data_IF_004025454410
#
_entry.id   IF_004025454410
#
_cell.length_a   1.000
_cell.length_b   1.000
_cell.length_c   1.000
_cell.angle_alpha   90.00
_cell.angle_beta   90.00
_cell.angle_gamma   90.00
#
_symmetry.space_group_name_H-M   'P 1'
#
loop_
_entity.id
_entity.type
_entity.pdbx_description
1 polymer ?
#
# COMPACT_ATOMS: atom_id res chain seq x y z
N UNK A 1 34.23 -16.12 9.71
CA UNK A 1 34.96 -17.47 9.48
C UNK A 1 35.94 -17.85 10.30
N UNK A 2 35.85 -18.47 11.56
CA UNK A 2 36.96 -18.65 12.06
C UNK A 2 37.46 -20.71 11.74
N UNK A 3 38.45 -20.64 11.59
CA UNK A 3 39.07 -22.13 10.71
C UNK A 3 39.30 -22.54 12.06
N UNK A 4 39.40 -23.57 12.69
CA UNK A 4 40.34 -24.53 13.77
C UNK A 4 41.35 -25.02 12.86
N UNK A 5 42.25 -25.28 14.41
CA UNK A 5 43.10 -25.92 13.63
C UNK A 5 43.67 -27.25 13.18
N UNK A 6 42.26 -27.86 12.97
CA UNK A 6 42.44 -28.98 12.25
C UNK A 6 41.67 -29.02 10.94
N UNK A 7 41.82 -27.84 10.26
CA UNK A 7 41.18 -27.96 8.93
C UNK A 7 39.79 -28.21 9.13
N UNK A 8 39.31 -28.54 9.88
CA UNK A 8 37.74 -28.57 9.34
C UNK A 8 36.88 -27.39 9.33
N UNK A 9 36.54 -27.27 8.05
CA UNK A 9 35.69 -25.67 7.98
C UNK A 9 34.08 -25.59 8.46
N UNK A 10 33.59 -25.49 9.73
CA UNK A 10 32.09 -25.11 9.75
C UNK A 10 31.46 -24.39 9.00
N UNK A 11 30.89 -24.99 8.04
CA UNK A 11 29.99 -24.50 7.06
C UNK A 11 28.15 -24.52 8.55
N UNK A 12 27.92 -23.16 8.89
CA UNK A 12 26.48 -23.30 8.95
C UNK A 12 25.77 -22.87 8.33
N UNK A 13 25.26 -23.89 7.55
CA UNK A 13 24.34 -23.84 6.01
C UNK A 13 23.09 -23.20 7.56
N UNK A 14 22.30 -22.26 7.12
CA UNK A 14 20.89 -22.25 7.74
C UNK A 14 19.77 -22.52 6.57
N UNK A 15 19.23 -23.43 6.70
CA UNK A 15 18.17 -23.83 5.82
C UNK A 15 16.96 -22.98 6.46
N UNK A 16 16.68 -21.87 5.57
CA UNK A 16 15.42 -21.24 5.94
C UNK A 16 14.23 -22.04 5.35
N UNK A 17 13.56 -22.68 6.25
CA UNK A 17 12.69 -23.42 6.41
C UNK A 17 12.41 -24.08 5.00
N UNK A 18 12.74 -25.28 4.36
CA UNK A 18 11.80 -26.28 3.75
C UNK A 18 10.36 -27.14 4.05
N UNK A 19 9.71 -25.66 4.03
CA UNK A 19 7.97 -26.43 4.57
C UNK A 19 7.08 -25.75 4.37
N UNK A 20 6.57 -24.19 3.64
CA UNK A 20 5.89 -23.15 3.84
C UNK A 20 5.28 -23.59 1.88
N UNK A 21 4.45 -24.29 1.34
CA UNK A 21 3.70 -23.55 0.25
C UNK A 21 3.99 -22.01 0.17
N UNK A 22 4.45 -21.52 -0.82
CA UNK A 22 4.57 -20.19 -1.12
C UNK A 22 2.98 -19.82 -1.03
N UNK A 23 2.71 -19.17 -0.19
CA UNK A 23 1.53 -18.59 -0.16
C UNK A 23 1.15 -16.90 -0.74
N UNK A 24 0.78 -16.65 -1.42
CA UNK A 24 0.65 -15.20 -2.20
C UNK A 24 0.53 -14.04 -0.94
N UNK A 25 -0.30 -14.65 0.45
CA UNK A 25 -0.50 -13.51 1.15
C UNK A 25 0.74 -13.06 1.81
N UNK A 26 2.31 -13.85 1.58
CA UNK A 26 3.93 -13.71 2.12
C UNK A 26 4.04 -13.02 1.07
N UNK A 27 3.67 -12.87 -0.21
CA UNK A 27 4.63 -12.44 -1.38
C UNK A 27 4.77 -11.12 -1.49
N UNK A 28 5.73 -10.36 -1.42
CA UNK A 28 5.58 -9.12 -1.90
C UNK A 28 4.53 -8.26 -2.62
N UNK A 29 4.16 -7.14 -2.66
CA UNK A 29 3.35 -6.38 -3.28
C UNK A 29 4.30 -6.07 -4.78
N UNK A 30 4.15 -6.30 -5.77
CA UNK A 30 4.45 -6.07 -7.07
C UNK A 30 4.27 -4.31 -7.19
N UNK A 31 5.10 -3.91 -8.07
CA UNK A 31 5.18 -2.09 -8.04
C UNK A 31 3.45 -1.31 -8.35
N UNK A 32 3.08 -2.44 -9.60
CA UNK A 32 1.32 -2.22 -9.97
C UNK A 32 0.50 -2.51 -9.14
N UNK A 33 0.18 -3.09 -7.88
CA UNK A 33 -0.60 -3.49 -6.74
C UNK A 33 0.29 -2.36 -5.73
N UNK A 34 1.09 -1.57 -5.75
CA UNK A 34 1.53 -0.45 -5.16
C UNK A 34 0.54 0.61 -5.51
N UNK A 35 0.76 0.71 -6.87
CA UNK A 35 0.04 1.80 -6.91
C UNK A 35 -1.58 1.96 -7.26
N UNK A 36 -1.92 0.68 -7.46
CA UNK A 36 -3.46 0.74 -7.06
C UNK A 36 -3.76 0.86 -5.89
N UNK A 37 -3.05 0.31 -4.62
CA UNK A 37 -3.32 0.90 -3.30
C UNK A 37 -3.06 2.55 -2.95
N UNK A 38 -2.41 2.97 -3.68
CA UNK A 38 -1.57 4.37 -3.76
C UNK A 38 -3.36 5.21 -4.28
N UNK A 39 -3.38 5.05 -5.59
CA UNK A 39 -5.11 5.39 -6.61
C UNK A 39 -6.28 5.47 -4.77
N UNK A 40 -5.94 4.40 -4.65
CA UNK A 40 -7.17 4.03 -3.64
C UNK A 40 -7.46 4.80 -2.18
N UNK A 41 -5.85 5.18 -2.04
CA UNK A 41 -5.42 5.85 -0.62
C UNK A 41 -5.67 7.58 -0.94
N UNK A 42 -5.66 7.78 -2.17
CA UNK A 42 -6.12 9.14 -2.53
C UNK A 42 -7.51 9.08 -2.48
N UNK A 43 -8.54 8.20 -2.61
CA UNK A 43 -10.15 8.83 -2.92
C UNK A 43 -10.66 8.23 -1.51
N UNK A 44 -9.65 7.93 -0.70
CA UNK A 44 -10.25 7.43 0.61
C UNK A 44 -9.32 8.13 1.73
N UNK A 45 -10.01 8.44 2.93
CA UNK A 45 -9.48 8.62 3.81
C UNK A 45 -9.00 7.63 4.70
N UNK A 46 -9.83 6.19 4.93
CA UNK A 46 -9.88 5.38 5.89
C UNK A 46 -9.11 4.59 5.47
N UNK A 47 -8.27 3.79 6.07
CA UNK A 47 -7.28 2.23 5.76
C UNK A 47 -8.60 1.10 5.40
N UNK A 48 -9.18 1.39 6.67
CA UNK A 48 -10.65 0.26 6.73
C UNK A 48 -11.27 0.15 5.24
N UNK A 49 -11.55 1.47 4.65
CA UNK A 49 -12.35 1.45 3.50
C UNK A 49 -11.91 1.23 2.14
N UNK A 50 -10.25 1.55 2.64
CA UNK A 50 -9.57 1.30 1.17
C UNK A 50 -9.07 -0.68 1.05
N UNK A 51 -9.08 -1.04 2.05
CA UNK A 51 -8.96 -2.67 2.61
C UNK A 51 -10.04 -3.47 2.36
N UNK A 52 -11.60 -2.53 2.27
CA UNK A 52 -13.13 -3.32 2.31
C UNK A 52 -13.13 -3.24 0.33
N UNK A 53 -12.42 -1.93 -0.01
CA UNK A 53 -12.90 -1.89 -1.51
C UNK A 53 -12.00 -2.84 -2.50
N UNK A 54 -10.17 -3.51 -1.75
CA UNK A 54 -9.67 -4.18 -2.47
C UNK A 54 -10.73 -5.64 -2.50
N UNK A 55 -10.70 -5.83 -1.17
CA UNK A 55 -11.46 -7.11 -0.94
C UNK A 55 -12.73 -7.60 -1.94
N UNK A 56 -13.67 -6.14 -2.21
CA UNK A 56 -14.96 -6.40 -2.81
C UNK A 56 -14.17 -6.60 -3.99
N UNK A 57 -12.88 -5.97 -4.87
CA UNK A 57 -13.09 -6.03 -5.97
C UNK A 57 -12.14 -7.31 -6.49
N UNK A 58 -11.05 -8.06 -5.23
CA UNK A 58 -10.64 -8.94 -5.58
C UNK A 58 -10.73 -10.24 -4.71
N UNK A 59 -11.79 -10.68 -5.37
CA UNK A 59 -12.56 -12.24 -4.58
C UNK A 59 -11.65 -13.48 -4.97
N UNK A 60 -10.87 -13.61 -5.20
CA UNK A 60 -9.89 -14.48 -6.11
C UNK A 60 -8.93 -14.29 -4.89
N UNK A 61 -8.75 -15.85 -4.82
CA UNK A 61 -7.53 -15.90 -3.94
C UNK A 61 -6.13 -16.36 -4.85
N UNK A 62 -6.36 -15.96 -6.06
CA UNK A 62 -5.32 -16.09 -6.98
C UNK A 62 -4.69 -15.30 -7.00
N UNK A 63 -5.13 -13.99 -6.58
CA UNK A 63 -4.41 -12.38 -6.75
C UNK A 63 -3.58 -12.37 -5.31
N UNK A 64 -2.34 -11.94 -5.12
CA UNK A 64 -2.39 -11.24 -4.25
C UNK A 64 -2.95 -10.16 -3.38
N UNK A 65 -3.49 -9.37 -3.82
CA UNK A 65 -4.44 -7.98 -3.95
C UNK A 65 -5.79 -8.85 -2.78
N UNK A 66 -6.11 -10.05 -2.75
CA UNK A 66 -7.12 -10.74 -2.00
C UNK A 66 -6.79 -10.56 -0.87
N UNK A 67 -5.18 -11.04 -0.61
CA UNK A 67 -4.74 -11.42 0.76
C UNK A 67 -4.15 -9.97 1.28
N UNK A 68 -4.06 -9.12 1.07
CA UNK A 68 -4.10 -7.51 1.30
C UNK A 68 -4.56 -7.71 2.74
N UNK A 69 -3.72 -6.65 3.65
CA UNK A 69 -3.99 -6.12 4.93
C UNK A 69 -3.93 -5.02 5.12
N UNK A 70 -4.37 -4.98 6.69
CA UNK A 70 -4.41 -3.33 7.48
C UNK A 70 -2.33 -3.15 7.26
N UNK A 71 -1.32 -3.59 7.45
CA UNK A 71 -0.09 -3.50 7.34
C UNK A 71 0.62 -3.15 6.68
N UNK A 72 0.35 -3.69 5.07
CA UNK A 72 -0.10 -3.40 3.67
C UNK A 72 -0.45 -1.96 3.23
N UNK A 73 -1.36 -1.69 3.93
CA UNK A 73 -2.09 -0.35 3.21
C UNK A 73 -1.02 0.73 4.41
N UNK A 74 -0.46 0.18 5.33
CA UNK A 74 0.23 1.45 6.55
C UNK A 74 1.54 1.32 5.88
N UNK A 75 2.33 0.04 5.39
CA UNK A 75 3.04 0.23 4.39
C UNK A 75 3.41 0.89 3.06
N UNK A 76 2.18 0.98 2.57
CA UNK A 76 2.10 1.75 0.76
C UNK A 76 2.07 3.27 1.57
N UNK A 77 1.18 3.36 2.60
CA UNK A 77 0.94 4.97 2.87
C UNK A 77 2.36 5.29 3.42
N UNK A 78 3.29 5.03 4.18
CA UNK A 78 4.07 5.31 4.79
C UNK A 78 5.40 5.56 3.88
N UNK A 79 5.30 4.62 2.64
CA UNK A 79 6.50 4.59 1.78
C UNK A 79 5.90 5.72 0.61
N UNK A 80 4.43 6.07 0.73
CA UNK A 80 4.00 7.08 -0.31
C UNK A 80 3.98 8.85 0.59
N UNK A 81 4.08 8.73 1.47
CA UNK A 81 3.49 10.06 2.19
C UNK A 81 3.74 10.82 2.11
N UNK A 82 4.86 11.37 1.51
CA UNK A 82 4.98 12.32 0.81
C UNK A 82 4.40 12.52 -0.56
N UNK A 83 3.97 11.49 -1.73
CA UNK A 83 2.92 12.16 -2.43
C UNK A 83 1.45 11.96 -1.88
N UNK A 84 0.96 11.10 -1.13
CA UNK A 84 0.03 11.86 -0.59
C UNK A 84 -0.33 13.12 -0.18
N UNK A 85 0.53 13.14 0.77
CA UNK A 85 0.59 14.67 1.48
C UNK A 85 0.68 16.10 -0.02
N UNK A 86 1.38 15.06 -1.06
CA UNK A 86 1.33 16.80 -2.04
C UNK A 86 0.12 16.51 -2.91
N UNK A 87 -0.50 15.71 -3.11
CA UNK A 87 -1.59 15.06 -3.90
C UNK A 87 -2.82 16.10 -2.98
N UNK A 88 -2.72 15.92 -1.92
CA UNK A 88 -3.77 16.66 -0.83
C UNK A 88 -3.58 18.20 -0.99
N UNK A 89 -2.41 18.72 -0.75
CA UNK A 89 -2.16 20.24 -0.70
C UNK A 89 -2.93 20.92 -1.82
N UNK A 90 -2.39 20.13 -3.64
CA UNK A 90 -2.22 20.57 -4.39
C UNK A 90 -4.24 20.54 -5.16
N UNK A 91 -4.98 19.51 -4.57
CA UNK A 91 -6.42 19.33 -5.02
C UNK A 91 -7.26 20.36 -3.90
N UNK A 92 -6.67 20.32 -2.18
CA UNK A 92 -7.35 21.82 -1.30
C UNK A 92 -7.10 23.04 -1.95
N UNK A 93 -6.04 23.36 -2.72
CA UNK A 93 -5.63 24.63 -3.31
C UNK A 93 -6.58 24.97 -4.32
N UNK A 94 -7.48 23.93 -4.73
CA UNK A 94 -8.33 23.98 -6.44
C UNK A 94 -9.77 24.05 -5.24
N UNK A 95 -9.90 23.90 -4.12
CA UNK A 95 -11.30 23.97 -3.52
C UNK A 95 -11.56 25.25 -3.46
N UNK A 96 -10.79 25.94 -2.81
CA UNK A 96 -10.63 27.16 -2.65
C UNK A 96 -10.80 28.51 -3.88
N UNK A 97 -11.35 27.85 -5.26
CA UNK A 97 -11.61 28.47 -6.31
C UNK A 97 -13.13 28.10 -6.23
N UNK A 98 -13.88 27.08 -5.80
CA UNK A 98 -15.23 26.89 -5.68
C UNK A 98 -16.14 27.75 -4.85
N UNK A 99 -16.01 29.00 -4.40
CA UNK A 99 -16.94 30.50 -3.82
C UNK A 99 -17.58 30.64 -5.37
N UNK A 100 -18.53 29.83 -5.77
CA UNK A 100 -19.43 30.82 -6.50
C UNK A 100 -20.12 31.75 -5.51
N UNK A 101 -19.63 32.46 -5.57
CA UNK A 101 -21.05 33.31 -4.41
C UNK A 101 -22.33 33.52 -5.87
N UNK A 102 -23.17 32.57 -5.08
CA UNK A 102 -24.36 33.08 -5.82
C UNK A 102 -24.46 34.47 -5.33
N UNK A 103 -24.12 35.57 -5.70
CA UNK A 103 -25.02 36.79 -5.53
C UNK A 103 -26.14 36.92 -6.09
N UNK A 104 -27.26 36.41 -5.70
CA UNK A 104 -28.66 37.12 -6.74
C UNK A 104 -28.97 38.11 -7.09
N UNK A 105 -28.72 38.33 -8.45
CA UNK A 105 -29.09 39.68 -8.89
C UNK A 105 -30.70 40.28 -8.50
N UNK A 106 -31.15 40.57 -7.98
CA UNK A 106 -32.67 41.29 -7.73
C UNK A 106 -32.82 42.43 -8.63
N UNK A 107 -33.23 42.09 -9.80
CA UNK A 107 -33.67 43.01 -10.89
C UNK A 107 -35.19 43.58 -10.46
N UNK A 108 -35.37 44.83 -9.76
CA UNK A 108 -36.51 45.05 -9.45
C UNK A 108 -37.40 45.78 -11.00
#
# INVERSE_FOLDING_TARGET
MRISNEGTVKITYCSSHYGHEPSLATANLSEKEYLLILDKLQRHTSDKDVLNEIHDEYEDKKSRMYYVDQDDIKNVRTKFSNLIETWRRWNKSHDIQGKITHTTVRSY
#
